data_IF_715268854871
#
_entry.id   IF_715268854871
#
_cell.length_a   1.000
_cell.length_b   1.000
_cell.length_c   1.000
_cell.angle_alpha   90.00
_cell.angle_beta   90.00
_cell.angle_gamma   90.00
#
_symmetry.space_group_name_H-M   'P 1'
#
loop_
_entity.id
_entity.type
_entity.pdbx_description
1 polymer ?
#
# COMPACT_ATOMS: atom_id res chain seq x y z
N UNK A 1 -9.47 16.95 -3.14
CA UNK A 1 -8.85 16.74 -2.08
C UNK A 1 -9.08 14.63 -1.60
N UNK A 2 -8.02 14.17 -1.44
CA UNK A 2 -7.98 12.68 -0.83
C UNK A 2 -6.99 12.71 0.11
N UNK A 3 -7.37 12.00 1.10
CA UNK A 3 -6.68 11.73 2.70
C UNK A 3 -6.08 9.98 2.83
N UNK A 4 -4.84 9.75 3.29
CA UNK A 4 -4.67 8.77 3.91
C UNK A 4 -3.96 8.99 4.88
N UNK A 5 -3.84 7.92 5.96
CA UNK A 5 -2.84 8.52 7.56
C UNK A 5 -2.98 6.69 8.31
N UNK A 6 -2.36 6.97 8.59
CA UNK A 6 -2.57 5.81 9.97
C UNK A 6 -3.25 6.10 11.40
N UNK A 7 -4.08 7.07 11.16
CA UNK A 7 -4.69 7.66 12.42
C UNK A 7 -5.92 6.89 13.15
N UNK A 8 -6.16 6.10 12.02
CA UNK A 8 -7.13 5.36 13.10
C UNK A 8 -8.58 6.17 12.72
N UNK A 9 -9.49 5.67 13.52
CA UNK A 9 -11.21 6.07 13.36
C UNK A 9 -11.38 6.34 14.86
N UNK A 10 -10.71 5.75 15.64
CA UNK A 10 -11.48 5.92 17.04
C UNK A 10 -10.94 7.06 17.91
N UNK A 11 -9.72 7.72 17.67
CA UNK A 11 -9.58 8.97 17.85
C UNK A 11 -9.88 9.78 17.09
N UNK A 12 -9.72 11.21 17.68
CA UNK A 12 -10.61 12.53 17.11
C UNK A 12 -9.22 13.30 15.83
N UNK A 13 -7.96 12.53 15.52
CA UNK A 13 -6.88 13.35 15.27
C UNK A 13 -7.68 13.34 13.04
N UNK A 14 -8.37 12.63 12.77
CA UNK A 14 -9.43 12.75 11.19
C UNK A 14 -9.99 13.50 11.24
N UNK A 15 -11.12 13.76 12.21
CA UNK A 15 -12.16 14.83 12.57
C UNK A 15 -11.30 16.43 12.76
N UNK A 16 -10.36 16.33 13.27
CA UNK A 16 -9.59 17.69 13.35
C UNK A 16 -8.60 18.21 12.33
N UNK A 17 -7.72 17.07 11.48
CA UNK A 17 -8.04 17.34 10.14
C UNK A 17 -8.81 17.63 9.45
N UNK A 18 -9.71 17.25 9.07
CA UNK A 18 -11.20 17.70 8.10
C UNK A 18 -11.62 19.07 8.13
N UNK A 19 -11.80 19.51 10.20
CA UNK A 19 -11.82 20.61 10.71
C UNK A 19 -10.88 21.98 10.03
N UNK A 20 -9.67 21.70 10.05
CA UNK A 20 -8.85 22.55 9.64
C UNK A 20 -8.92 22.91 8.13
N UNK A 21 -8.87 21.55 7.21
CA UNK A 21 -9.12 21.96 5.72
C UNK A 21 -10.43 23.02 6.10
N UNK A 22 -11.79 22.61 6.56
CA UNK A 22 -12.82 23.14 6.09
C UNK A 22 -13.05 24.58 6.57
N UNK A 23 -12.00 24.72 7.87
CA UNK A 23 -11.98 26.53 8.29
C UNK A 23 -11.60 27.18 7.22
N UNK A 24 -10.31 27.02 6.66
CA UNK A 24 -9.31 27.25 5.59
C UNK A 24 -9.53 27.46 4.42
N UNK A 25 -10.39 25.92 3.77
CA UNK A 25 -10.80 25.60 2.39
C UNK A 25 -12.25 25.52 2.29
N UNK A 26 -13.28 25.69 2.79
CA UNK A 26 -14.60 25.31 3.23
C UNK A 26 -15.30 24.79 1.88
N UNK A 27 -14.63 25.31 0.57
CA UNK A 27 -15.46 24.64 -0.70
C UNK A 27 -14.40 23.23 -0.55
N UNK A 28 -13.55 22.77 -0.16
CA UNK A 28 -12.81 22.19 -0.77
C UNK A 28 -13.47 20.70 -0.17
N UNK A 29 -13.59 19.46 -1.46
CA UNK A 29 -14.10 18.30 -0.90
C UNK A 29 -12.81 17.43 -0.61
N UNK A 30 -13.50 16.41 0.60
CA UNK A 30 -12.41 15.59 1.20
C UNK A 30 -12.89 14.27 0.75
N UNK A 31 -11.69 13.21 0.49
CA UNK A 31 -12.16 12.16 0.09
C UNK A 31 -11.05 10.97 1.30
N UNK A 32 -11.41 10.45 2.03
CA UNK A 32 -10.68 9.58 2.89
C UNK A 32 -10.18 8.65 1.79
N UNK A 33 -9.15 7.83 1.72
CA UNK A 33 -8.70 7.19 0.80
C UNK A 33 -8.42 5.60 2.03
N UNK A 34 -8.21 5.92 3.34
CA UNK A 34 -7.61 5.07 4.15
C UNK A 34 -7.36 5.86 5.45
N UNK A 35 -7.85 5.57 6.46
CA UNK A 35 -7.32 5.70 7.83
C UNK A 35 -6.52 4.95 8.88
N UNK A 36 -6.90 3.22 8.01
CA UNK A 36 -6.47 2.20 8.67
C UNK A 36 -5.08 1.56 8.33
N UNK A 37 -4.06 2.28 8.01
CA UNK A 37 -2.80 1.59 7.93
C UNK A 37 -1.71 1.46 9.30
N UNK A 38 -1.35 0.52 9.46
CA UNK A 38 -0.89 -0.25 10.85
C UNK A 38 -0.14 1.51 11.23
N UNK A 39 -0.58 1.61 12.64
CA UNK A 39 0.29 2.75 12.95
C UNK A 39 2.58 2.75 12.59
N UNK A 40 2.92 3.59 12.27
CA UNK A 40 4.09 3.78 11.54
C UNK A 40 4.28 2.75 10.55
N UNK A 41 3.76 1.93 10.38
CA UNK A 41 3.54 1.52 8.50
C UNK A 41 3.98 1.83 7.33
N UNK A 42 4.96 2.79 7.06
CA UNK A 42 5.71 3.76 5.83
C UNK A 42 4.77 3.32 4.57
N UNK A 43 5.54 1.67 4.89
CA UNK A 43 5.36 0.57 3.73
C UNK A 43 3.94 0.48 2.95
N UNK A 44 3.69 0.26 4.60
CA UNK A 44 1.74 -0.34 3.94
C UNK A 44 1.09 0.98 3.34
N UNK A 45 1.54 1.90 4.04
CA UNK A 45 1.01 3.62 3.47
C UNK A 45 1.23 3.68 2.19
N UNK A 46 2.62 3.39 1.57
CA UNK A 46 2.73 3.71 0.17
C UNK A 46 2.18 2.85 -0.73
N UNK A 47 2.52 1.40 0.18
CA UNK A 47 1.68 0.64 -0.71
C UNK A 47 0.00 0.89 -1.03
N UNK A 48 -0.59 1.00 -0.54
CA UNK A 48 -2.04 1.48 -0.33
C UNK A 48 -2.33 2.52 -1.06
N UNK A 49 -1.40 3.92 -1.23
CA UNK A 49 -1.19 5.13 -1.70
C UNK A 49 -1.28 4.76 -3.52
N UNK A 50 -0.16 3.95 -3.76
CA UNK A 50 0.38 3.45 -5.02
C UNK A 50 -1.28 2.85 -5.80
N UNK A 51 -1.79 2.07 -4.85
CA UNK A 51 -3.14 1.34 -5.56
C UNK A 51 -4.28 1.87 -5.33
N UNK A 52 -4.89 3.21 -5.10
CA UNK A 52 -5.13 4.12 -4.65
C UNK A 52 -5.29 5.35 -6.29
N UNK A 53 -3.62 5.77 -6.49
CA UNK A 53 -3.42 7.17 -6.83
C UNK A 53 -4.11 7.03 -8.04
N UNK A 54 -3.92 5.94 -8.73
CA UNK A 54 -4.43 5.75 -10.53
C UNK A 54 -6.42 6.05 -10.30
N UNK A 55 -6.85 6.19 -8.96
CA UNK A 55 -8.66 6.02 -8.88
C UNK A 55 -9.02 7.62 -8.37
N UNK A 56 -7.89 8.16 -7.74
CA UNK A 56 -8.06 9.52 -7.09
C UNK A 56 -7.96 10.73 -8.46
N UNK A 57 -9.42 11.59 -8.26
CA UNK A 57 -9.34 12.62 -8.99
C UNK A 57 -8.30 13.28 -8.79
N UNK A 58 -8.09 14.34 -10.07
CA UNK A 58 -6.77 15.43 -9.88
C UNK A 58 -7.00 16.28 -8.84
N UNK A 59 -6.04 16.69 -8.32
CA UNK A 59 -6.43 17.67 -7.30
C UNK A 59 -4.88 17.27 -6.30
N UNK A 60 -5.34 17.45 -4.88
CA UNK A 60 -4.13 17.28 -4.01
C UNK A 60 -4.34 16.16 -3.30
N UNK A 61 -3.35 15.41 -3.04
CA UNK A 61 -3.13 14.05 -1.89
C UNK A 61 -2.69 14.66 -0.81
N UNK A 62 -3.15 14.44 0.34
CA UNK A 62 -2.37 14.08 1.72
C UNK A 62 -2.30 12.81 1.98
N UNK A 63 -1.00 12.17 2.22
CA UNK A 63 -0.62 10.77 2.85
C UNK A 63 0.51 11.12 3.92
N UNK A 64 -0.05 10.76 5.32
CA UNK A 64 0.72 10.84 6.56
C UNK A 64 0.84 9.71 6.87
N UNK A 65 1.64 8.78 6.69
CA UNK A 65 2.38 7.91 8.03
C UNK A 65 3.84 8.06 8.61
N UNK A 66 3.82 8.98 9.82
CA UNK A 66 4.70 9.87 10.23
C UNK A 66 5.54 9.45 11.64
N UNK A 67 6.53 8.32 11.18
CA UNK A 67 7.09 7.83 12.91
C UNK A 67 8.35 8.92 12.75
N UNK A 68 9.05 9.93 11.88
CA UNK A 68 9.31 10.62 12.42
C UNK A 68 8.87 12.19 12.47
N UNK A 69 7.42 12.11 13.00
CA UNK A 69 6.67 13.37 13.35
C UNK A 69 7.86 14.35 14.63
N UNK A 70 8.37 15.39 14.38
CA UNK A 70 8.91 16.28 15.48
C UNK A 70 10.49 16.02 15.13
N UNK A 71 10.86 15.18 14.79
CA UNK A 71 12.16 15.57 14.06
C UNK A 71 12.93 16.15 12.72
N UNK A 72 14.06 16.39 12.44
CA UNK A 72 14.14 16.95 11.38
C UNK A 72 13.86 16.48 9.81
N UNK A 73 13.14 15.52 9.94
CA UNK A 73 12.21 14.51 8.79
C UNK A 73 11.10 16.14 7.92
N UNK A 74 11.49 16.06 6.81
CA UNK A 74 11.49 17.59 5.89
C UNK A 74 9.81 16.91 5.47
N UNK A 75 9.05 18.30 5.37
CA UNK A 75 7.81 17.98 5.34
C UNK A 75 7.74 18.40 3.82
N UNK A 76 6.96 18.20 2.75
CA UNK A 76 6.82 18.39 1.60
C UNK A 76 5.75 18.92 0.63
N UNK A 77 5.81 18.99 -0.58
CA UNK A 77 4.80 18.89 -1.77
C UNK A 77 5.43 18.65 -2.77
N UNK A 78 4.59 17.71 -3.99
CA UNK A 78 5.38 17.32 -4.99
C UNK A 78 4.07 17.68 -5.99
N UNK A 79 4.79 17.98 -7.05
CA UNK A 79 3.89 18.61 -8.26
C UNK A 79 4.30 17.05 -8.98
N UNK A 80 2.82 16.52 -9.67
CA UNK A 80 2.91 15.04 -10.45
C UNK A 80 2.18 15.20 -11.71
N UNK A 81 2.29 14.61 -12.48
CA UNK A 81 1.19 14.58 -14.11
C UNK A 81 1.27 16.02 -14.42
N UNK A 82 2.63 16.35 -14.85
CA UNK A 82 2.62 17.87 -15.23
C UNK A 82 1.90 18.83 -14.60
N UNK A 83 1.84 18.82 -13.62
CA UNK A 83 0.61 19.98 -13.06
C UNK A 83 -0.40 19.54 -12.28
N UNK A 84 -1.17 18.21 -12.52
CA UNK A 84 -2.34 17.37 -13.09
C UNK A 84 -2.93 17.16 -11.05
N UNK A 85 -1.70 16.93 -10.41
CA UNK A 85 -1.76 16.83 -8.89
C UNK A 85 -0.64 17.19 -7.79
N UNK A 86 -1.14 17.28 -6.85
CA UNK A 86 0.21 17.52 -5.96
C UNK A 86 0.02 16.42 -4.49
N UNK A 87 0.97 16.07 -4.27
CA UNK A 87 0.95 14.89 -3.44
C UNK A 87 1.84 15.71 -1.62
N UNK A 88 1.07 16.17 -1.08
CA UNK A 88 1.16 16.42 0.13
C UNK A 88 1.90 15.38 1.27
N UNK A 89 2.85 15.03 2.22
CA UNK A 89 3.29 14.47 3.07
C UNK A 89 4.76 14.42 3.47
N UNK A 90 5.07 13.35 4.57
CA UNK A 90 6.25 13.76 5.56
C UNK A 90 7.29 12.96 3.90
N UNK A 91 8.86 13.11 4.05
CA UNK A 91 9.93 12.97 2.91
C UNK A 91 10.61 11.94 3.80
N UNK A 92 9.44 10.54 3.79
CA UNK A 92 10.42 9.52 4.54
C UNK A 92 9.76 8.13 3.70
N UNK A 93 9.90 8.95 2.29
CA UNK A 93 9.61 7.21 1.09
C UNK A 93 8.34 7.03 1.13
N UNK A 94 7.34 7.45 1.67
CA UNK A 94 5.54 7.30 1.63
C UNK A 94 5.80 7.78 0.31
N UNK A 95 5.42 8.81 -0.22
CA UNK A 95 5.20 9.52 -1.59
C UNK A 95 5.74 8.84 -2.80
N UNK A 96 6.88 8.56 -2.73
CA UNK A 96 8.22 8.31 -3.88
C UNK A 96 7.30 7.19 -4.69
N UNK A 97 6.67 6.19 -4.75
CA UNK A 97 6.43 4.70 -5.57
C UNK A 97 4.43 5.62 -6.03
N UNK A 98 4.09 6.48 -5.27
CA UNK A 98 2.84 7.01 -6.06
C UNK A 98 3.67 8.31 -7.00
N UNK A 99 3.95 9.27 -6.24
CA UNK A 99 5.14 10.27 -7.56
C UNK A 99 5.43 9.18 -8.94
N UNK A 100 6.15 8.35 -8.57
CA UNK A 100 6.49 7.61 -10.04
C UNK A 100 5.51 7.15 -11.20
N UNK A 101 4.33 6.69 -10.05
CA UNK A 101 2.96 6.34 -10.91
C UNK A 101 2.55 7.50 -11.57
N UNK A 102 2.10 8.45 -10.94
CA UNK A 102 1.78 9.39 -11.50
C UNK A 102 2.13 10.28 -12.60
N UNK A 103 3.43 9.75 -13.01
CA UNK A 103 4.27 10.79 -14.07
C UNK A 103 5.75 10.93 -13.66
N UNK A 104 5.76 10.84 -12.36
CA UNK A 104 7.54 11.70 -12.08
C UNK A 104 7.00 12.82 -11.27
N UNK A 105 8.16 13.22 -10.52
CA UNK A 105 8.04 14.62 -9.85
C UNK A 105 8.49 15.99 -10.69
N UNK A 106 7.38 16.80 -10.74
CA UNK A 106 7.53 18.09 -11.49
C UNK A 106 8.08 19.40 -10.29
N UNK A 107 7.71 20.40 -10.18
CA UNK A 107 8.21 21.12 -8.62
C UNK A 107 8.26 19.75 -7.25
N UNK A 108 9.30 20.27 -6.37
CA UNK A 108 9.05 20.25 -5.20
C UNK A 108 9.07 21.02 -3.88
N UNK A 109 8.88 21.11 -2.71
CA UNK A 109 9.25 22.16 -1.71
C UNK A 109 9.21 21.46 -0.85
N UNK A 110 10.29 22.29 0.29
CA UNK A 110 9.88 21.88 1.63
C UNK A 110 9.19 22.71 2.25
N UNK A 111 8.18 22.13 3.16
CA UNK A 111 6.85 23.03 3.70
C UNK A 111 7.58 23.87 5.02
N UNK A 112 8.42 25.04 4.96
CA UNK A 112 8.99 25.53 5.55
C UNK A 112 8.65 27.30 5.60
N UNK A 113 7.51 27.29 5.23
CA UNK A 113 7.22 28.78 5.37
C UNK A 113 6.16 28.61 6.67
N UNK A 114 6.21 29.32 7.88
CA UNK A 114 5.35 29.26 8.77
C UNK A 114 4.06 29.72 8.74
N UNK A 115 4.07 30.81 7.55
CA UNK A 115 2.77 31.40 7.41
C UNK A 115 1.82 30.78 7.03
N UNK A 116 1.82 29.32 6.32
CA UNK A 116 0.71 28.41 6.00
C UNK A 116 0.73 27.37 7.58
N UNK A 117 1.00 27.71 8.43
CA UNK A 117 0.94 26.90 9.40
C UNK A 117 0.25 26.84 10.43
N UNK A 118 -0.38 25.84 11.61
CA UNK A 118 -1.24 26.34 13.07
C UNK A 118 -0.33 26.84 13.28
N UNK A 119 -0.13 27.84 14.61
CA UNK A 119 0.70 27.17 15.48
C UNK A 119 0.27 26.36 16.88
N UNK A 120 1.00 25.70 16.93
CA UNK A 120 1.07 24.49 18.07
C UNK A 120 2.17 24.58 19.33
N UNK A 121 1.25 24.15 20.27
CA UNK A 121 2.34 24.07 21.64
C UNK A 121 3.24 23.07 21.30
N UNK A 122 3.23 22.11 20.41
CA UNK A 122 4.25 20.95 20.09
C UNK A 122 4.62 20.44 19.12
N UNK A 123 5.49 20.01 18.37
CA UNK A 123 5.38 19.58 17.23
C UNK A 123 5.41 17.87 16.96
N UNK A 124 4.28 17.36 17.50
CA UNK A 124 3.50 15.59 17.53
C UNK A 124 2.26 15.72 16.81
N UNK A 125 2.02 16.64 16.04
CA UNK A 125 0.47 16.42 15.05
C UNK A 125 0.82 17.43 13.38
N UNK A 126 1.54 16.92 13.27
CA UNK A 126 1.79 17.35 11.80
C UNK A 126 1.17 17.35 10.75
N UNK A 127 0.25 16.67 10.94
CA UNK A 127 -1.04 16.18 10.18
C UNK A 127 -2.04 17.33 10.17
N UNK A 128 -2.29 17.87 11.21
CA UNK A 128 -3.22 19.07 11.65
C UNK A 128 -2.51 19.92 11.23
N UNK A 129 -1.34 20.77 11.96
CA UNK A 129 -0.47 21.53 12.20
C UNK A 129 0.24 22.26 10.92
N UNK A 130 0.53 21.27 9.94
CA UNK A 130 1.22 21.56 8.66
C UNK A 130 0.29 20.87 7.33
N UNK A 131 0.37 19.77 7.28
CA UNK A 131 -0.64 18.84 6.07
C UNK A 131 -1.37 19.48 5.53
N UNK A 132 -2.48 19.70 6.77
CA UNK A 132 -3.74 20.36 6.67
C UNK A 132 -3.68 21.60 6.30
N UNK A 133 -3.38 22.49 6.68
CA UNK A 133 -3.35 23.79 6.29
C UNK A 133 -2.77 24.15 5.68
N UNK A 134 -1.53 23.26 4.71
CA UNK A 134 -0.97 23.65 3.27
C UNK A 134 -1.73 22.84 2.59
N UNK A 135 -1.95 22.36 2.21
CA UNK A 135 -3.29 21.72 1.84
C UNK A 135 -4.33 22.41 1.34
N UNK A 136 -5.07 22.90 2.25
CA UNK A 136 -6.35 24.03 2.30
C UNK A 136 -5.38 24.66 1.36
N UNK A 137 -4.90 25.76 1.89
CA UNK A 137 -4.14 26.69 1.09
C UNK A 137 -3.89 26.68 -0.29
N UNK A 138 -3.26 25.45 -0.48
CA UNK A 138 -3.33 24.90 -2.18
C UNK A 138 -4.82 24.53 -3.15
N UNK A 139 -5.74 24.30 -2.24
CA UNK A 139 -7.28 24.11 -2.58
C UNK A 139 -7.46 25.75 -2.91
N UNK A 140 -6.72 26.93 -2.18
CA UNK A 140 -7.59 28.42 -2.61
C UNK A 140 -6.62 28.75 -3.84
N UNK A 141 -5.81 28.09 -4.32
CA UNK A 141 -5.47 28.47 -5.27
C UNK A 141 -3.51 29.56 -5.14
N UNK A 142 -3.28 29.24 -3.28
CA UNK A 142 -1.44 29.36 -3.56
C UNK A 142 -0.98 28.64 -4.00
N UNK A 143 0.14 29.57 -5.08
CA UNK A 143 1.35 28.57 -5.53
C UNK A 143 2.26 27.99 -5.09
N UNK A 144 2.54 26.63 -5.21
CA UNK A 144 3.44 25.60 -4.87
C UNK A 144 5.01 25.88 -4.26
N UNK A 145 4.91 26.95 -4.83
CA UNK A 145 6.52 27.50 -4.46
C UNK A 145 6.19 29.06 -2.98
N UNK A 146 4.91 29.42 -2.78
CA UNK A 146 5.17 30.55 -2.29
C UNK A 146 4.99 29.06 -0.61
N UNK A 147 5.06 28.06 -0.54
CA UNK A 147 4.68 27.57 0.21
C UNK A 147 6.52 26.97 1.61
N UNK A 148 7.26 27.38 0.66
CA UNK A 148 8.91 27.44 1.47
C UNK A 148 9.68 26.78 0.56
N UNK A 149 10.91 26.47 0.44
CA UNK A 149 11.87 26.36 0.04
C UNK A 149 11.66 25.17 -1.26
N UNK A 150 12.41 25.66 -2.33
CA UNK A 150 12.18 24.89 -3.38
C UNK A 150 13.46 23.52 -2.97
N UNK A 151 13.04 22.42 -3.55
CA UNK A 151 13.70 21.31 -3.25
C UNK A 151 14.43 20.06 -4.90
N UNK A 152 15.23 19.63 -4.60
CA UNK A 152 15.79 18.95 -5.70
C UNK A 152 14.84 17.63 -5.87
N UNK A 153 14.06 16.96 -6.95
CA UNK A 153 13.05 15.83 -6.97
C UNK A 153 14.32 14.82 -6.32
N UNK A 154 15.03 14.87 -6.96
CA UNK A 154 16.66 13.76 -6.53
C UNK A 154 16.87 13.68 -5.34
N UNK A 155 16.71 14.69 -4.45
CA UNK A 155 16.88 15.25 -2.94
C UNK A 155 15.76 13.95 -2.26
N UNK A 156 14.92 13.22 -2.13
CA UNK A 156 13.86 13.16 -1.89
C UNK A 156 14.17 11.72 -1.40
N UNK A 157 13.21 11.62 -0.18
CA UNK A 157 13.73 9.76 0.47
C UNK A 157 13.06 8.98 -0.94
N UNK A 158 13.37 8.18 -0.97
CA UNK A 158 13.26 7.18 -2.24
C UNK A 158 12.48 6.03 -1.57
N UNK A 159 10.96 5.85 -2.24
CA UNK A 159 10.47 4.51 -1.41
C UNK A 159 11.07 2.97 -1.96
N UNK A 160 10.62 2.65 -1.24
CA UNK A 160 10.74 0.56 -1.75
C UNK A 160 9.96 0.32 -1.60
N UNK A 161 9.94 -0.64 -3.23
CA UNK A 161 8.60 -1.20 -3.54
C UNK A 161 9.73 -2.25 -3.71
N UNK A 162 9.49 -4.29 -3.38
CA UNK A 162 10.14 -5.33 -3.62
C UNK A 162 9.67 -5.86 -5.09
N UNK A 163 11.20 -6.53 -5.30
CA UNK A 163 10.77 -6.89 -7.43
C UNK A 163 10.63 -8.43 -6.93
N UNK A 164 9.96 -8.95 -7.41
CA UNK A 164 9.95 -10.67 -7.39
C UNK A 164 11.88 -11.14 -8.11
N UNK A 165 12.12 -12.23 -8.40
CA UNK A 165 13.14 -12.47 -8.22
C UNK A 165 12.82 -14.19 -8.81
N UNK A 166 13.58 -14.77 -9.76
CA UNK A 166 13.54 -15.71 -10.44
C UNK A 166 14.96 -16.07 -10.64
N UNK A 167 14.32 -17.47 -9.98
CA UNK A 167 16.02 -18.53 -9.45
C UNK A 167 15.31 -19.55 -9.61
N UNK A 168 16.41 -19.93 -11.04
CA UNK A 168 16.10 -21.40 -11.62
C UNK A 168 14.58 -21.68 -11.95
N UNK A 169 14.24 -22.49 -11.71
CA UNK A 169 12.93 -23.27 -11.70
C UNK A 169 11.62 -22.05 -10.81
N UNK A 170 12.40 -21.55 -9.85
CA UNK A 170 11.25 -20.92 -8.86
C UNK A 170 11.13 -19.34 -9.26
N UNK A 171 9.93 -18.48 -8.89
CA UNK A 171 9.83 -17.50 -8.77
C UNK A 171 9.45 -17.01 -6.98
N UNK A 172 10.47 -16.25 -6.43
CA UNK A 172 10.54 -15.65 -5.22
C UNK A 172 9.99 -14.43 -5.14
N UNK A 173 8.90 -14.14 -4.36
CA UNK A 173 8.01 -13.08 -4.25
C UNK A 173 7.86 -12.77 -3.10
N UNK A 174 7.05 -11.63 -2.56
CA UNK A 174 7.24 -11.48 -1.31
C UNK A 174 5.17 -11.04 -1.11
N UNK A 175 4.55 -11.04 0.12
CA UNK A 175 3.41 -11.17 0.67
C UNK A 175 3.65 -9.08 0.50
N UNK A 176 2.62 -8.56 -0.23
CA UNK A 176 2.84 -7.27 -0.43
C UNK A 176 2.17 -6.29 0.52
N UNK A 177 0.42 -7.29 1.09
CA UNK A 177 -0.22 -6.76 1.36
C UNK A 177 -1.15 -7.83 1.93
N UNK A 178 -2.28 -7.82 3.07
CA UNK A 178 -3.30 -8.75 2.85
C UNK A 178 -4.62 -7.81 3.51
N UNK A 179 -5.30 -8.35 2.62
CA UNK A 179 -6.42 -7.72 2.42
C UNK A 179 -7.70 -8.00 3.56
N UNK A 180 -8.72 -7.37 3.78
CA UNK A 180 -9.27 -7.55 4.98
C UNK A 180 -10.04 -9.01 5.30
N UNK A 181 -10.09 -9.63 4.02
CA UNK A 181 -10.55 -10.78 3.59
C UNK A 181 -9.76 -11.93 3.66
N UNK A 182 -8.56 -11.78 4.16
CA UNK A 182 -7.02 -12.33 4.04
C UNK A 182 -6.62 -13.06 2.83
N UNK A 183 -6.58 -12.32 2.28
CA UNK A 183 -6.33 -12.65 0.47
C UNK A 183 -4.74 -12.03 1.03
N UNK A 184 -3.65 -12.67 0.48
CA UNK A 184 -2.41 -12.35 0.38
C UNK A 184 -2.20 -11.52 -0.97
N UNK A 185 -1.74 -10.57 -1.16
CA UNK A 185 -1.23 -10.14 -2.60
C UNK A 185 0.70 -10.38 -2.36
N UNK A 186 0.52 -10.42 -3.55
CA UNK A 186 2.24 -10.93 -3.65
C UNK A 186 2.78 -9.84 -4.83
N UNK A 187 3.96 -9.54 -5.03
CA UNK A 187 4.89 -8.72 -5.74
C UNK A 187 4.85 -9.26 -7.35
N UNK A 188 3.85 -10.29 -8.05
CA UNK A 188 4.21 -10.91 -8.75
C UNK A 188 2.99 -10.73 -10.30
N UNK A 189 2.84 -10.19 -10.41
CA UNK A 189 1.77 -10.57 -12.12
C UNK A 189 1.52 -11.62 -12.55
N UNK A 190 0.41 -11.39 -12.91
CA UNK A 190 0.07 -12.94 -13.87
C UNK A 190 0.90 -13.67 -15.35
N UNK A 191 1.37 -12.42 -16.10
CA UNK A 191 2.47 -12.64 -17.27
C UNK A 191 4.05 -12.56 -16.91
N UNK A 192 4.36 -12.36 -15.29
CA UNK A 192 5.84 -12.83 -14.55
C UNK A 192 5.62 -13.81 -14.43
N UNK A 193 5.31 -14.97 -14.59
CA UNK A 193 4.98 -16.26 -14.14
C UNK A 193 5.43 -16.87 -15.35
N UNK A 194 6.84 -17.83 -15.85
CA UNK A 194 6.90 -18.68 -16.98
C UNK A 194 5.94 -18.98 -17.28
N UNK A 195 5.42 -19.08 -18.38
CA UNK A 195 4.49 -19.06 -19.98
C UNK A 195 4.03 -20.48 -19.92
N UNK A 196 5.20 -21.55 -19.92
CA UNK A 196 5.04 -22.69 -19.37
C UNK A 196 4.84 -23.80 -18.46
N UNK A 197 4.64 -22.43 -17.29
CA UNK A 197 3.96 -23.40 -15.97
C UNK A 197 2.69 -23.15 -16.21
N UNK A 198 2.31 -25.02 -15.90
CA UNK A 198 0.56 -25.64 -15.45
C UNK A 198 -0.51 -24.51 -14.84
N UNK A 199 -1.69 -25.48 -14.60
CA UNK A 199 -2.68 -24.30 -14.15
C UNK A 199 -2.40 -24.72 -12.18
N UNK A 200 -1.68 -25.58 -11.93
CA UNK A 200 -1.23 -26.10 -10.79
C UNK A 200 -0.01 -25.51 -10.71
N UNK A 201 0.32 -25.33 -9.24
CA UNK A 201 1.37 -24.76 -8.97
C UNK A 201 1.72 -25.42 -7.50
N UNK A 202 2.98 -25.28 -6.99
CA UNK A 202 3.74 -25.37 -5.48
C UNK A 202 4.07 -24.23 -5.34
N UNK A 203 3.28 -23.50 -4.06
CA UNK A 203 3.53 -22.86 -3.21
C UNK A 203 4.64 -23.25 -1.93
N UNK A 204 5.68 -22.73 -1.55
CA UNK A 204 6.26 -22.71 -0.50
C UNK A 204 6.66 -21.56 0.00
N UNK A 205 6.34 -21.75 1.64
CA UNK A 205 6.65 -20.73 2.88
C UNK A 205 7.96 -21.28 3.55
N UNK A 206 8.58 -19.94 4.10
CA UNK A 206 9.46 -20.68 4.92
C UNK A 206 8.50 -20.59 6.71
N UNK A 207 8.96 -21.99 6.96
CA UNK A 207 8.52 -22.29 8.43
C UNK A 207 9.23 -23.05 9.29
N UNK A 208 9.55 -22.03 9.76
CA UNK A 208 10.89 -22.37 11.36
C UNK A 208 10.09 -23.46 12.07
N UNK A 209 8.67 -23.30 12.26
CA UNK A 209 8.14 -24.69 13.38
C UNK A 209 8.58 -25.74 12.38
N UNK A 210 8.30 -25.93 11.26
CA UNK A 210 7.83 -27.20 10.18
C UNK A 210 9.45 -28.08 10.55
N UNK A 211 9.41 -29.47 10.60
CA UNK A 211 10.29 -30.34 10.74
C UNK A 211 11.12 -30.28 9.40
N UNK A 212 10.60 -29.86 8.35
CA UNK A 212 11.50 -29.61 7.60
C UNK A 212 11.80 -28.15 6.68
N UNK A 213 11.39 -26.85 7.86
CA UNK A 213 11.82 -25.65 7.73
C UNK A 213 11.13 -24.31 6.61
N UNK A 214 10.09 -25.55 5.68
CA UNK A 214 9.09 -25.12 5.53
C UNK A 214 7.61 -25.93 5.14
N UNK A 215 6.65 -25.11 4.36
CA UNK A 215 5.53 -25.20 4.47
C UNK A 215 4.87 -25.83 2.59
N UNK A 216 4.52 -26.80 2.00
CA UNK A 216 4.20 -26.64 0.62
C UNK A 216 2.95 -26.97 0.57
N UNK A 217 2.49 -26.09 -0.31
CA UNK A 217 0.72 -26.13 -0.82
C UNK A 217 0.55 -25.81 -2.30
N UNK A 218 0.09 -27.39 -2.08
CA UNK A 218 -0.76 -26.89 -4.08
C UNK A 218 -1.47 -25.76 -4.07
N UNK A 219 -1.11 -24.56 -4.84
CA UNK A 219 -2.10 -24.31 -5.22
C UNK A 219 -2.63 -23.79 -6.93
N UNK A 220 -4.16 -23.40 -6.98
CA UNK A 220 -4.16 -23.49 -8.54
C UNK A 220 -4.52 -22.07 -8.67
N UNK A 221 -3.76 -21.78 -10.18
CA UNK A 221 -4.06 -20.73 -10.72
C UNK A 221 -5.71 -20.37 -11.59
N UNK A 222 -6.47 -19.23 -10.90
CA UNK A 222 -8.21 -19.19 -10.77
C UNK A 222 -8.28 -17.68 -11.62
N UNK A 223 -8.69 -18.02 -13.01
CA UNK A 223 -9.72 -15.87 -13.34
C UNK A 223 -10.73 -15.76 -11.98
N UNK A 224 -10.75 -16.26 -11.50
CA UNK A 224 -11.94 -15.61 -10.39
C UNK A 224 -11.90 -16.49 -8.84
N UNK A 225 -12.23 -15.84 -7.85
CA UNK A 225 -12.53 -16.84 -6.51
C UNK A 225 -13.38 -17.79 -6.52
N UNK A 226 -14.41 -18.05 -7.13
CA UNK A 226 -15.32 -18.93 -7.29
C UNK A 226 -14.95 -20.35 -7.98
N UNK A 227 -13.45 -20.02 -8.69
CA UNK A 227 -13.13 -21.54 -9.17
C UNK A 227 -12.40 -21.92 -8.49
N UNK A 228 -11.78 -21.69 -7.50
CA UNK A 228 -10.62 -22.13 -6.19
C UNK A 228 -11.44 -23.07 -6.05
N UNK A 229 -12.89 -23.31 -5.40
CA UNK A 229 -13.40 -24.61 -4.56
C UNK A 229 -12.65 -24.73 -3.62
N UNK A 230 -12.75 -26.31 -3.44
CA UNK A 230 -11.90 -26.09 -1.43
C UNK A 230 -10.44 -25.74 -1.40
N UNK A 231 -9.36 -25.54 -2.39
CA UNK A 231 -8.13 -25.62 -2.01
C UNK A 231 -7.75 -23.87 -2.19
N UNK A 232 -6.68 -23.75 -2.32
CA UNK A 232 -5.68 -22.35 -2.47
C UNK A 232 -5.83 -22.28 -3.71
N UNK A 233 -6.14 -20.83 -3.90
CA UNK A 233 -5.93 -20.22 -5.36
C UNK A 233 -4.73 -19.26 -5.49
N UNK A 234 -4.67 -18.81 -6.77
CA UNK A 234 -3.59 -18.19 -7.19
C UNK A 234 -4.63 -17.15 -8.25
N UNK A 235 -5.06 -15.73 -7.64
CA UNK A 235 -5.90 -15.22 -8.84
C UNK A 235 -5.27 -13.81 -8.73
N UNK A 236 -4.92 -13.56 -10.44
CA UNK A 236 -5.01 -11.89 -10.46
C UNK A 236 -5.87 -11.07 -9.50
N UNK A 237 -5.72 -10.48 -9.01
CA UNK A 237 -6.39 -9.26 -7.70
C UNK A 237 -6.70 -8.14 -9.26
N UNK A 238 -7.26 -6.89 -8.67
CA UNK A 238 -8.04 -5.76 -9.04
C UNK A 238 -6.47 -4.41 -9.80
N UNK A 239 -5.68 -4.85 -8.81
CA UNK A 239 -4.23 -4.37 -9.39
C UNK A 239 -3.49 -5.09 -10.51
N UNK A 240 -3.74 -6.09 -10.98
CA UNK A 240 -2.89 -6.77 -11.84
C UNK A 240 -1.91 -7.71 -10.81
N UNK A 241 -1.87 -8.10 -10.20
CA UNK A 241 -0.88 -8.68 -9.31
C UNK A 241 -1.79 -9.91 -8.13
N UNK A 242 -1.17 -10.76 -8.13
CA UNK A 242 -1.42 -12.09 -8.07
C UNK A 242 -1.85 -11.89 -6.36
N UNK A 243 -2.53 -12.81 -6.20
CA UNK A 243 -3.10 -12.93 -4.50
C UNK A 243 -3.38 -14.43 -4.05
N UNK A 244 -2.70 -15.34 -2.96
CA UNK A 244 -2.57 -16.38 -2.44
C UNK A 244 -4.47 -16.21 -1.95
N UNK A 245 -5.17 -16.95 -2.26
CA UNK A 245 -6.91 -16.87 -1.90
C UNK A 245 -7.10 -18.28 -1.58
N UNK A 246 -7.91 -18.15 -1.01
CA UNK A 246 -8.71 -19.52 0.02
C UNK A 246 -10.41 -19.01 -0.45
N UNK A 247 -11.46 -19.78 -0.55
CA UNK A 247 -12.62 -19.74 -1.23
C UNK A 247 -13.30 -19.54 0.23
N UNK A 248 -13.93 -18.18 0.53
CA UNK A 248 -14.57 -17.73 1.56
C UNK A 248 -13.83 -18.22 2.88
N UNK A 249 -12.19 -17.86 2.38
CA UNK A 249 -11.54 -18.23 3.73
C UNK A 249 -10.81 -17.06 3.94
N UNK A 250 -9.61 -17.25 4.85
CA UNK A 250 -8.28 -16.71 4.73
C UNK A 250 -7.23 -16.95 4.46
N UNK A 251 -6.55 -16.94 3.83
CA UNK A 251 -5.57 -17.38 2.91
C UNK A 251 -4.26 -16.79 3.65
N UNK A 252 -4.22 -16.19 4.42
CA UNK A 252 -3.34 -15.26 5.45
C UNK A 252 -3.10 -16.30 7.05
N UNK A 253 -4.78 -16.72 7.45
CA UNK A 253 -4.93 -17.19 8.62
C UNK A 253 -4.51 -18.99 8.52
N UNK A 254 -5.05 -19.51 7.06
CA UNK A 254 -4.84 -20.69 7.01
C UNK A 254 -3.44 -21.03 7.01
N UNK A 255 -2.60 -20.37 6.37
CA UNK A 255 -1.51 -20.37 5.45
C UNK A 255 0.16 -19.73 6.90
N UNK A 256 -0.63 -18.76 7.62
CA UNK A 256 0.15 -18.24 8.43
C UNK A 256 1.46 -16.94 7.60
N UNK A 257 0.72 -16.59 6.35
CA UNK A 257 1.54 -15.49 5.94
C UNK A 257 0.83 -14.32 6.24
N UNK A 258 1.73 -13.27 6.66
CA UNK A 258 1.96 -11.86 7.01
C UNK A 258 2.39 -11.00 5.85
N UNK A 259 2.51 -9.76 5.77
CA UNK A 259 3.07 -8.73 5.01
C UNK A 259 4.52 -8.82 5.21
N UNK A 260 5.15 -8.81 4.02
CA UNK A 260 7.02 -8.87 4.18
C UNK A 260 7.41 -10.34 4.15
N UNK A 261 6.30 -11.00 4.50
CA UNK A 261 6.74 -12.74 3.91
C UNK A 261 6.99 -13.14 2.60
N UNK A 262 8.09 -14.03 2.26
CA UNK A 262 8.64 -14.74 1.35
C UNK A 262 7.87 -15.76 0.70
N UNK A 263 7.40 -15.75 -0.31
CA UNK A 263 6.24 -16.51 -1.17
C UNK A 263 6.94 -17.33 -2.27
N UNK A 264 7.70 -18.40 -2.07
CA UNK A 264 7.91 -18.98 -3.56
C UNK A 264 6.84 -19.87 -4.30
N UNK A 265 6.93 -19.50 -5.66
CA UNK A 265 6.23 -20.34 -6.68
C UNK A 265 7.08 -21.06 -7.29
N UNK A 266 6.61 -22.61 -7.79
CA UNK A 266 7.37 -23.44 -8.92
C UNK A 266 6.07 -24.01 -9.72
N UNK A 267 6.36 -24.68 -10.46
CA UNK A 267 5.72 -25.87 -11.85
C UNK A 267 5.16 -26.95 -10.44
N UNK A 268 3.98 -27.21 -10.96
CA UNK A 268 3.72 -27.91 -9.89
C UNK A 268 3.69 -29.45 -10.54
N UNK A 269 3.97 -30.22 -9.81
CA UNK A 269 4.14 -31.80 -10.21
C UNK A 269 2.75 -32.55 -11.12
N UNK A 270 1.64 -31.26 -10.89
CA UNK A 270 0.82 -32.13 -11.84
C UNK A 270 -0.58 -33.00 -11.16
N UNK A 271 -0.16 -33.40 -9.86
CA UNK A 271 -0.68 -34.42 -8.96
C UNK A 271 -1.85 -33.42 -8.62
N UNK A 272 -2.91 -33.67 -8.47
CA UNK A 272 -4.51 -32.96 -7.24
C UNK A 272 -4.33 -33.19 -6.29
N UNK A 273 -4.53 -32.02 -5.49
CA UNK A 273 -4.53 -32.96 -3.92
C UNK A 273 -5.51 -34.22 -3.73
N UNK A 274 -5.24 -35.22 -3.60
CA UNK A 274 -6.00 -36.25 -2.84
C UNK A 274 -6.85 -36.19 -1.96
N UNK A 275 -7.93 -35.46 -2.31
CA UNK A 275 -9.19 -35.59 -1.16
C UNK A 275 -10.07 -36.63 -1.19
N UNK A 276 -9.55 -37.24 0.13
CA UNK A 276 -10.39 -38.83 0.68
C UNK A 276 -11.42 -38.55 1.59
N UNK A 277 -12.78 -38.70 0.82
CA UNK A 277 -13.85 -38.63 1.79
C UNK A 277 -13.64 -39.66 2.66
N UNK A 278 -13.84 -38.92 4.24
CA UNK A 278 -13.78 -39.68 5.46
C UNK A 278 -15.01 -39.79 5.73
N UNK A 279 -15.95 -41.41 5.48
CA UNK A 279 -17.09 -41.53 5.87
C UNK A 279 -17.41 -41.70 7.22
N UNK A 280 -17.95 -41.00 7.46
CA UNK A 280 -18.60 -40.80 9.03
C UNK A 280 -19.64 -42.70 9.21
N UNK A 281 -18.68 -43.18 9.75
CA UNK A 281 -19.13 -44.41 9.90
C UNK A 281 -20.65 -44.87 10.85
N UNK A 282 -21.59 -44.91 10.41
CA UNK A 282 -22.58 -44.85 11.53
C UNK A 282 -22.63 -46.19 12.14
N UNK A 283 -21.87 -45.74 13.81
CA UNK A 283 -22.02 -46.39 14.94
C UNK A 283 -23.54 -46.74 15.23
#
# INVERSE_FOLDING_TARGET
>A
MSLLTDYGTADEFVGVVHAVIADIAPHARITDLTHGIAPFDVRAGSLALVRSIGYVPEGIVVAVVDPGVGTERRAVAIEVGDGAGILVGPDNGLLAPAVALAGGAGRAVVLDDPSFHLEAPGATFAGRDIFAPVAAHLCNGVDLAELGSAVDSAALMPGTIPLPRHEGDEVIAEALWVDRFGNCQINVGSEELPPEWGTVLTLRLDDPTSATGNVRRSVRRCATFGEIGGGIGLVADSHGLLAVCVDRGSAAAELGIGEGDQVVLSDGDGAEPVTVPVELGRG
#
